data_IF_866131472984
#
_entry.id   IF_866131472984
#
_cell.length_a   1.000
_cell.length_b   1.000
_cell.length_c   1.000
_cell.angle_alpha   90.00
_cell.angle_beta   90.00
_cell.angle_gamma   90.00
#
_symmetry.space_group_name_H-M   'P 1'
#
loop_
_entity.id
_entity.type
_entity.pdbx_description
1 polymer ?
#
# COMPACT_ATOMS: atom_id res chain seq x y z
N UNK A 1 1.82 -23.16 -14.70
CA UNK A 1 0.64 -22.02 -14.47
C UNK A 1 1.32 -20.85 -13.60
N UNK A 2 1.29 -19.86 -14.17
CA UNK A 2 1.26 -18.37 -13.81
C UNK A 2 0.34 -17.93 -12.55
N UNK A 3 1.19 -17.73 -11.43
CA UNK A 3 0.24 -17.70 -10.36
C UNK A 3 0.56 -15.90 -9.68
N UNK A 4 0.20 -14.96 -10.71
CA UNK A 4 0.75 -13.86 -10.14
C UNK A 4 0.11 -13.06 -9.44
N UNK A 5 0.37 -13.48 -8.37
CA UNK A 5 -0.25 -12.89 -6.80
C UNK A 5 0.74 -12.54 -5.83
N UNK A 6 0.25 -12.05 -4.40
CA UNK A 6 0.93 -12.05 -3.57
C UNK A 6 0.61 -12.88 -2.07
N UNK A 7 1.59 -13.45 -1.65
CA UNK A 7 0.71 -14.57 -0.64
C UNK A 7 1.67 -13.92 0.82
N UNK A 8 2.42 -12.97 0.71
CA UNK A 8 2.99 -12.70 2.11
C UNK A 8 3.17 -11.31 2.04
N UNK A 9 2.91 -10.28 3.25
CA UNK A 9 3.15 -9.08 2.98
C UNK A 9 3.85 -8.64 4.43
N UNK A 10 5.34 -8.13 4.68
CA UNK A 10 6.18 -7.82 5.83
C UNK A 10 6.31 -6.22 5.44
N UNK A 11 6.12 -5.63 6.65
CA UNK A 11 6.57 -3.83 6.33
C UNK A 11 7.82 -3.69 7.18
N UNK A 12 8.64 -3.12 6.87
CA UNK A 12 9.93 -2.62 7.33
C UNK A 12 9.72 -1.90 8.67
N UNK A 13 9.40 -2.39 9.80
CA UNK A 13 8.55 -1.79 11.14
C UNK A 13 10.09 -1.17 11.95
N UNK A 14 11.56 -0.70 11.30
CA UNK A 14 11.93 0.59 11.70
C UNK A 14 11.77 1.67 11.73
N UNK A 15 10.35 2.03 10.83
CA UNK A 15 10.24 3.14 10.69
C UNK A 15 8.91 3.34 11.38
N UNK A 16 8.08 2.17 11.63
CA UNK A 16 6.90 2.61 11.61
C UNK A 16 6.67 3.27 13.32
N UNK A 17 6.06 4.45 13.61
CA UNK A 17 5.58 4.87 14.78
C UNK A 17 4.32 4.22 14.95
N UNK A 18 4.11 3.15 15.98
CA UNK A 18 3.16 2.89 16.61
C UNK A 18 2.13 3.87 17.20
N UNK A 19 1.13 4.40 16.13
CA UNK A 19 0.32 5.35 16.47
C UNK A 19 -1.38 4.94 16.18
N UNK A 20 -1.98 4.83 17.18
CA UNK A 20 -3.71 4.69 17.03
C UNK A 20 -4.13 3.36 16.67
N UNK A 21 -4.84 2.46 17.87
CA UNK A 21 -5.26 1.29 17.26
C UNK A 21 -6.26 1.49 15.43
N UNK A 22 -6.93 2.25 15.52
CA UNK A 22 -7.66 2.64 14.02
C UNK A 22 -6.71 2.05 13.12
N UNK A 23 -5.15 2.70 13.15
CA UNK A 23 -4.26 2.81 11.70
C UNK A 23 -3.75 1.36 12.09
N UNK A 24 -3.47 0.39 12.94
CA UNK A 24 -3.36 -1.18 13.13
C UNK A 24 -4.30 -1.29 12.33
N UNK A 25 -5.70 -1.09 12.72
CA UNK A 25 -6.64 -1.80 11.98
C UNK A 25 -6.87 -1.35 10.47
N UNK A 26 -6.43 -0.23 9.88
CA UNK A 26 -6.44 -0.47 8.81
C UNK A 26 -5.46 -1.11 8.18
N UNK A 27 -3.76 -0.89 8.47
CA UNK A 27 -2.86 -2.06 8.20
C UNK A 27 -3.35 -3.23 8.21
N UNK A 28 -4.14 -4.09 9.15
CA UNK A 28 -4.43 -5.48 9.20
C UNK A 28 -5.71 -5.48 8.24
N UNK A 29 -6.54 -4.60 8.05
CA UNK A 29 -7.61 -5.18 6.93
C UNK A 29 -7.11 -5.14 5.52
N UNK A 30 -6.08 -4.06 5.41
CA UNK A 30 -5.19 -4.05 4.03
C UNK A 30 -4.53 -4.71 3.74
N UNK A 31 -3.78 -5.59 4.41
CA UNK A 31 -2.96 -6.68 4.24
C UNK A 31 -4.22 -7.99 4.08
N UNK A 32 -4.84 -8.20 4.83
CA UNK A 32 -6.12 -9.13 4.43
C UNK A 32 -6.25 -8.93 3.30
N UNK A 33 -7.12 -8.07 2.96
CA UNK A 33 -7.36 -7.96 1.60
C UNK A 33 -7.21 -8.55 0.28
N UNK A 34 -5.70 -7.78 0.82
CA UNK A 34 -4.51 -8.04 0.14
C UNK A 34 -4.26 -9.87 -0.46
N UNK A 35 -3.85 -10.13 0.34
CA UNK A 35 -3.39 -11.97 0.72
C UNK A 35 -5.10 -12.56 -0.21
N UNK A 36 -6.21 -12.32 0.08
CA UNK A 36 -7.61 -12.72 -0.01
C UNK A 36 -7.69 -12.25 -1.57
N UNK A 37 -7.14 -10.77 -2.43
CA UNK A 37 -7.80 -10.77 -3.50
C UNK A 37 -6.08 -9.96 -4.15
N UNK A 38 -5.92 -9.92 -5.04
CA UNK A 38 -4.59 -9.74 -5.59
C UNK A 38 -4.02 -9.94 -7.01
N UNK A 39 -3.56 -9.25 -7.74
CA UNK A 39 -2.84 -8.99 -9.01
C UNK A 39 -1.59 -8.02 -9.23
N UNK A 40 -0.84 -8.88 -9.16
CA UNK A 40 0.62 -8.60 -8.91
C UNK A 40 1.58 -9.45 -9.93
N UNK A 41 2.15 -8.94 -11.08
CA UNK A 41 2.99 -9.64 -12.25
C UNK A 41 4.06 -8.66 -12.47
N UNK A 42 4.92 -9.19 -11.85
CA UNK A 42 6.44 -8.41 -12.33
C UNK A 42 6.86 -8.54 -13.32
N UNK A 43 7.09 -7.77 -14.07
CA UNK A 43 7.70 -7.77 -15.56
C UNK A 43 8.97 -8.56 -15.91
N UNK A 44 9.68 -8.37 -14.95
CA UNK A 44 11.11 -9.77 -15.13
C UNK A 44 10.68 -10.63 -14.69
N UNK A 45 11.23 -11.66 -16.33
CA UNK A 45 11.08 -12.99 -16.05
C UNK A 45 12.30 -13.57 -15.03
N UNK A 46 11.83 -14.22 -14.45
CA UNK A 46 12.77 -15.04 -13.30
C UNK A 46 13.47 -16.40 -13.87
N UNK A 47 14.53 -17.30 -13.24
CA UNK A 47 14.91 -17.91 -13.11
C UNK A 47 13.90 -19.50 -13.18
N UNK A 48 13.92 -20.24 -13.88
CA UNK A 48 12.90 -21.58 -14.23
C UNK A 48 11.72 -21.36 -14.55
N UNK A 49 11.64 -19.86 -14.67
CA UNK A 49 10.24 -19.37 -15.37
C UNK A 49 9.25 -19.35 -14.35
N UNK A 50 10.09 -19.13 -12.91
CA UNK A 50 9.12 -18.58 -11.84
C UNK A 50 8.42 -17.91 -11.81
N UNK A 51 7.05 -17.53 -12.06
CA UNK A 51 5.80 -16.56 -12.15
C UNK A 51 4.99 -16.65 -11.09
N UNK A 52 5.74 -16.60 -9.89
CA UNK A 52 4.95 -16.37 -8.74
C UNK A 52 4.20 -17.48 -7.54
N UNK A 53 3.81 -17.77 -6.66
CA UNK A 53 3.56 -15.99 -6.21
C UNK A 53 4.16 -15.71 -5.56
N UNK A 54 4.32 -14.45 -4.82
CA UNK A 54 5.39 -13.98 -4.18
C UNK A 54 4.78 -13.42 -3.21
N UNK A 55 5.94 -13.63 -1.69
CA UNK A 55 6.54 -12.92 -0.73
C UNK A 55 6.89 -11.42 -1.03
N UNK A 56 6.30 -10.17 -0.15
CA UNK A 56 6.85 -8.77 -0.81
C UNK A 56 7.29 -8.58 0.64
N UNK A 57 8.76 -7.61 0.85
CA UNK A 57 8.82 -6.72 2.11
C UNK A 57 8.85 -5.61 1.61
N UNK A 58 7.89 -4.40 2.30
CA UNK A 58 7.75 -2.95 1.79
C UNK A 58 8.33 -1.90 3.10
N UNK A 59 9.45 -1.33 2.42
CA UNK A 59 9.81 -0.31 3.91
C UNK A 59 9.64 1.01 2.92
N UNK A 60 10.60 2.20 3.77
CA UNK A 60 10.32 3.62 3.07
C UNK A 60 11.87 4.02 4.09
N UNK A 61 12.33 4.45 3.05
CA UNK A 61 13.59 4.86 3.71
C UNK A 61 14.09 6.35 2.49
N UNK A 62 14.54 7.66 2.94
CA UNK A 62 15.11 9.19 2.20
C UNK A 62 13.47 9.22 1.51
N UNK A 63 12.46 8.75 1.60
CA UNK A 63 10.86 9.35 0.64
C UNK A 63 11.18 8.66 -0.68
N UNK A 64 12.08 7.33 -0.28
CA UNK A 64 11.00 6.55 -1.04
C UNK A 64 10.73 5.09 -0.60
N UNK A 65 9.70 4.17 -1.34
CA UNK A 65 9.80 2.97 -1.10
C UNK A 65 10.54 1.99 -1.78
N UNK A 66 10.77 1.11 -0.86
CA UNK A 66 11.49 -0.55 -1.46
C UNK A 66 10.55 -1.19 -1.29
N UNK A 67 10.58 -2.13 -2.31
CA UNK A 67 9.87 -3.19 -2.28
C UNK A 67 10.71 -4.60 -2.62
N UNK A 68 11.01 -5.55 -2.13
CA UNK A 68 11.72 -6.51 -2.10
C UNK A 68 10.45 -7.61 -2.22
N UNK A 69 10.82 -8.61 -3.44
CA UNK A 69 10.42 -9.82 -4.24
C UNK A 69 10.94 -10.84 -3.68
N UNK A 70 10.26 -11.56 -2.96
CA UNK A 70 10.59 -13.22 -2.89
C UNK A 70 9.81 -14.40 -3.55
N UNK A 71 10.34 -15.50 -3.51
CA UNK A 71 9.50 -16.74 -4.26
C UNK A 71 9.13 -17.43 -3.17
N UNK A 72 8.16 -17.99 -2.82
CA UNK A 72 7.68 -19.00 -2.00
C UNK A 72 8.81 -19.48 -1.00
N UNK A 73 9.59 -20.15 -1.41
CA UNK A 73 11.03 -20.59 -0.69
C UNK A 73 11.83 -19.81 -0.15
N UNK A 74 11.38 -18.02 0.13
CA UNK A 74 12.31 -16.99 0.75
C UNK A 74 13.46 -16.75 -0.65
N UNK A 75 13.55 -17.18 -1.48
CA UNK A 75 14.36 -17.01 -2.13
C UNK A 75 14.45 -15.23 -3.13
N UNK A 76 15.25 -14.60 -2.68
CA UNK A 76 14.92 -13.21 -3.14
C UNK A 76 14.95 -13.37 -4.65
N UNK A 77 14.18 -12.74 -5.13
CA UNK A 77 13.95 -12.08 -6.80
C UNK A 77 14.32 -11.37 -7.23
N UNK A 78 13.87 -10.06 -7.32
CA UNK A 78 14.09 -8.74 -7.16
C UNK A 78 13.73 -7.84 -5.94
N UNK A 79 14.84 -7.11 -6.03
CA UNK A 79 14.23 -5.48 -5.20
C UNK A 79 13.76 -4.23 -5.85
N UNK A 80 13.19 -3.70 -6.20
CA UNK A 80 12.59 -2.08 -6.50
C UNK A 80 12.19 -1.09 -6.21
N UNK A 81 12.30 0.09 -6.12
CA UNK A 81 12.66 1.63 -5.81
C UNK A 81 11.83 2.41 -6.71
N UNK A 82 10.74 2.66 -5.90
CA UNK A 82 10.16 4.16 -6.52
C UNK A 82 9.73 5.44 -5.47
N UNK A 83 10.39 6.75 -5.92
CA UNK A 83 9.92 7.87 -5.28
C UNK A 83 8.62 7.85 -5.13
N UNK A 84 8.79 8.40 -3.79
CA UNK A 84 7.34 8.73 -2.79
C UNK A 84 6.99 10.74 -3.49
N UNK A 85 7.68 11.18 -3.69
CA UNK A 85 8.18 12.17 -3.81
C UNK A 85 6.69 12.70 -4.77
N UNK A 86 6.14 12.16 -5.36
CA UNK A 86 4.92 12.41 -6.08
C UNK A 86 3.67 12.14 -5.23
N UNK A 87 3.39 11.51 -4.16
CA UNK A 87 2.33 11.23 -3.58
C UNK A 87 2.76 12.06 -1.96
N UNK A 88 3.48 12.92 -1.88
CA UNK A 88 3.93 13.64 -0.79
C UNK A 88 2.29 14.38 -0.77
N UNK A 89 1.36 14.84 -1.58
CA UNK A 89 0.26 16.02 -1.10
C UNK A 89 -0.68 14.81 -0.96
N UNK A 90 -0.81 14.41 -1.65
CA UNK A 90 -1.83 13.21 -1.38
C UNK A 90 -1.75 12.53 -0.05
N UNK A 91 -0.70 11.96 0.53
CA UNK A 91 -0.24 11.69 1.35
C UNK A 91 -0.89 12.62 2.66
N UNK A 92 -0.17 13.94 2.58
CA UNK A 92 -0.96 14.66 3.53
C UNK A 92 -1.90 15.45 3.65
N UNK A 93 -2.98 15.29 2.79
CA UNK A 93 -4.21 15.75 2.42
C UNK A 93 -4.75 14.36 2.79
N UNK A 94 -4.68 13.13 2.81
CA UNK A 94 -5.33 11.71 3.66
C UNK A 94 -5.25 12.01 4.88
N UNK A 95 -4.04 12.28 5.70
CA UNK A 95 -3.49 12.99 7.05
C UNK A 95 -4.14 13.65 7.59
N UNK A 96 -4.75 14.82 6.88
CA UNK A 96 -5.59 15.76 7.28
C UNK A 96 -6.88 15.25 7.59
N UNK A 97 -7.41 14.54 6.37
CA UNK A 97 -8.79 14.30 6.33
C UNK A 97 -8.91 13.07 7.69
N UNK A 98 -7.75 12.16 7.78
CA UNK A 98 -7.99 10.68 9.06
C UNK A 98 -8.23 12.11 10.57
N UNK A 99 -7.39 12.88 10.64
CA UNK A 99 -7.63 13.98 11.92
C UNK A 99 -9.06 14.52 12.18
N UNK A 100 -9.58 14.91 10.80
CA UNK A 100 -10.93 15.69 10.64
C UNK A 100 -11.95 14.36 10.84
N UNK A 101 -11.83 13.02 9.96
CA UNK A 101 -12.57 11.93 10.14
C UNK A 101 -12.43 11.34 12.00
N UNK A 102 -11.42 11.01 13.01
CA UNK A 102 -11.27 11.00 13.65
C UNK A 102 -12.37 12.18 14.89
N UNK A 103 -12.32 13.48 15.07
CA UNK A 103 -12.67 14.28 15.69
C UNK A 103 -13.99 14.56 15.19
N UNK A 104 -14.80 14.12 13.99
CA UNK A 104 -15.81 14.09 14.10
C UNK A 104 -16.70 12.88 14.00
N UNK A 105 -16.04 11.77 14.36
CA UNK A 105 -16.51 10.24 14.87
C UNK A 105 -17.11 10.54 16.25
N UNK A 106 -16.82 11.79 16.82
CA UNK A 106 -17.50 11.62 18.47
C UNK A 106 -18.03 12.90 18.23
N UNK A 107 -18.92 13.78 17.48
CA UNK A 107 -19.20 15.04 17.46
C UNK A 107 -20.20 15.45 16.46
N UNK A 108 -20.33 14.82 15.11
CA UNK A 108 -20.33 14.96 13.80
C UNK A 108 -21.90 14.37 13.38
N UNK A 109 -22.25 14.60 12.95
CA UNK A 109 -23.67 13.83 12.23
C UNK A 109 -23.45 12.89 10.97
N UNK A 110 -24.42 11.56 10.92
CA UNK A 110 -24.24 10.76 10.01
C UNK A 110 -23.62 11.03 8.72
N UNK A 111 -24.14 11.75 8.39
CA UNK A 111 -24.12 12.31 6.45
C UNK A 111 -22.44 13.41 6.80
N UNK A 112 -22.00 14.03 7.40
CA UNK A 112 -20.77 14.72 8.16
C UNK A 112 -19.66 13.74 7.87
N UNK A 113 -19.92 12.72 8.56
CA UNK A 113 -18.83 11.26 8.61
C UNK A 113 -18.81 10.64 7.30
N UNK A 114 -20.25 10.70 7.01
CA UNK A 114 -20.24 9.63 5.44
C UNK A 114 -19.51 11.17 4.18
N UNK A 115 -19.72 12.63 4.15
CA UNK A 115 -18.97 12.96 3.50
C UNK A 115 -17.26 12.92 3.75
N UNK A 116 -16.70 13.02 4.98
CA UNK A 116 -15.46 12.78 5.23
C UNK A 116 -14.96 11.44 5.03
N UNK A 117 -15.79 10.51 4.91
CA UNK A 117 -15.16 9.06 4.60
C UNK A 117 -15.01 8.86 3.05
N UNK A 118 -16.49 9.74 1.91
CA UNK A 118 -16.24 9.62 0.61
C UNK A 118 -14.93 10.49 0.49
N UNK A 119 -14.18 11.64 0.76
CA UNK A 119 -13.37 12.74 0.45
C UNK A 119 -12.20 11.37 0.79
N UNK A 120 -12.22 10.71 2.06
CA UNK A 120 -11.16 10.00 2.50
C UNK A 120 -10.96 8.99 1.58
N UNK A 121 -12.18 8.21 0.99
CA UNK A 121 -12.15 7.19 -0.31
C UNK A 121 -11.68 8.06 -1.60
N UNK A 122 -12.10 8.70 -2.04
CA UNK A 122 -11.14 9.74 -3.20
C UNK A 122 -9.76 9.75 -3.15
N UNK A 123 -9.21 10.05 -2.43
CA UNK A 123 -7.67 10.03 -1.63
C UNK A 123 -7.18 8.59 -2.31
N UNK A 124 -7.73 7.42 -1.64
CA UNK A 124 -7.44 6.45 -2.21
C UNK A 124 -7.44 5.84 -3.48
N UNK A 125 -8.42 6.11 -4.19
CA UNK A 125 -8.80 6.29 -5.52
C UNK A 125 -7.05 6.96 -6.51
N UNK A 126 -7.43 8.39 -5.97
CA UNK A 126 -6.91 8.83 -6.91
C UNK A 126 -4.92 8.53 -6.44
N UNK A 127 -4.98 8.29 -5.31
CA UNK A 127 -3.50 7.51 -5.48
C UNK A 127 -3.01 6.38 -6.07
N UNK A 128 -4.19 5.03 -6.29
CA UNK A 128 -4.32 3.93 -6.74
C UNK A 128 -3.83 3.88 -7.71
N UNK A 129 -4.54 4.98 -8.63
CA UNK A 129 -4.63 5.32 -10.18
C UNK A 129 -3.18 5.62 -10.25
N UNK A 130 -2.48 7.06 -9.92
CA UNK A 130 -0.86 7.25 -9.55
C UNK A 130 -0.21 5.91 -9.54
N UNK A 131 -0.33 5.53 -8.25
CA UNK A 131 0.75 4.07 -8.35
C UNK A 131 0.83 3.11 -9.30
N UNK A 132 -0.43 2.75 -10.01
CA UNK A 132 -0.56 1.68 -10.96
C UNK A 132 0.09 2.11 -12.01
N UNK A 133 0.30 3.74 -12.80
CA UNK A 133 0.86 4.01 -13.69
C UNK A 133 2.82 4.08 -12.85
N UNK A 134 2.90 4.20 -12.08
CA UNK A 134 4.39 4.39 -11.41
C UNK A 134 4.54 3.25 -11.06
N UNK A 135 4.06 2.04 -10.50
CA UNK A 135 4.71 0.61 -10.82
C UNK A 135 4.92 -0.03 -12.40
N UNK A 136 4.13 0.52 -13.76
CA UNK A 136 4.06 -0.44 -14.65
C UNK A 136 4.81 -0.54 -15.43
N UNK A 137 5.98 0.27 -15.06
CA UNK A 137 7.65 -0.24 -15.46
C UNK A 137 8.12 -1.23 -14.72
N UNK A 138 7.60 -1.81 -13.64
CA UNK A 138 8.07 -2.80 -12.87
C UNK A 138 7.16 -4.10 -12.89
N UNK A 139 6.16 -3.42 -12.36
CA UNK A 139 4.76 -4.62 -11.65
C UNK A 139 3.67 -3.75 -12.29
N UNK A 140 3.05 -4.99 -12.99
CA UNK A 140 1.82 -5.14 -12.95
C UNK A 140 0.57 -4.95 -12.08
N UNK A 141 -0.16 -4.02 -11.77
CA UNK A 141 -0.65 -4.52 -10.62
C UNK A 141 -2.42 -3.75 -10.68
N UNK A 142 -3.94 -4.56 -10.47
CA UNK A 142 -4.99 -4.10 -10.57
C UNK A 142 -5.15 -2.85 -9.75
N UNK A 143 -6.53 -2.30 -10.12
CA UNK A 143 -6.79 -1.16 -9.34
C UNK A 143 -6.67 -1.33 -7.68
N UNK A 144 -7.56 -2.16 -7.29
CA UNK A 144 -7.55 -2.49 -6.17
C UNK A 144 -6.34 -3.19 -5.45
N UNK A 145 -5.37 -4.08 -5.72
CA UNK A 145 -4.28 -4.05 -4.96
C UNK A 145 -3.18 -3.24 -5.35
N UNK A 146 -3.46 -2.17 -6.01
CA UNK A 146 -2.90 -0.50 -6.26
C UNK A 146 -3.19 0.35 -4.72
N UNK A 147 -4.70 0.01 -4.30
CA UNK A 147 -5.42 1.14 -3.48
C UNK A 147 -4.69 0.43 -2.17
N UNK A 148 -5.17 -1.28 -2.10
CA UNK A 148 -3.87 -1.34 -0.80
C UNK A 148 -2.92 -1.44 -0.33
N UNK A 149 -1.85 -1.47 -1.19
CA UNK A 149 -0.47 -0.84 -1.74
C UNK A 149 -0.31 0.47 -1.15
N UNK A 150 -1.35 1.18 -1.79
CA UNK A 150 -1.22 2.26 -1.02
C UNK A 150 -1.53 2.63 0.50
N UNK A 151 -2.12 2.38 0.94
CA UNK A 151 -3.00 2.07 2.75
C UNK A 151 -1.79 1.69 3.48
N UNK A 152 -1.00 0.72 2.72
CA UNK A 152 0.42 0.38 3.43
C UNK A 152 1.75 0.96 3.15
N UNK A 153 1.92 2.22 2.31
CA UNK A 153 2.23 3.09 1.82
C UNK A 153 2.35 4.34 2.58
N UNK A 154 1.01 4.45 3.38
CA UNK A 154 0.29 5.82 3.89
C UNK A 154 1.05 5.15 5.58
N UNK A 155 0.97 3.91 6.30
CA UNK A 155 1.24 3.63 7.38
C UNK A 155 2.79 3.84 7.39
N UNK A 156 3.32 2.79 6.36
CA UNK A 156 5.25 3.30 6.95
C UNK A 156 5.53 4.54 6.25
N UNK A 157 4.90 6.18 5.96
CA UNK A 157 4.64 7.09 5.94
C UNK A 157 4.71 8.31 7.31
N UNK A 158 3.93 7.54 8.31
CA UNK A 158 3.74 8.34 9.35
C UNK A 158 4.42 8.97 9.97
N UNK A 159 6.10 9.41 9.24
CA UNK A 159 7.52 9.47 10.14
C UNK A 159 7.74 10.60 9.68
N UNK A 160 7.67 11.33 8.49
CA UNK A 160 8.68 11.86 7.77
C UNK A 160 8.10 13.27 8.21
#
# INVERSE_FOLDING_TARGET
MSDHRIIDVKLDERTILWRNADVEQERRVAIFDLLEANSFRPLTEYEDGYAGPYKIVMGVEEGRLTVAINATDDRELETFVLPLSPFRRTVRDYFAICDSYYKAIRAATPQQIETIDMARRGLHNDAAEQLTERLAARVEVDFDTARRLFTLICVLHIRQ
#
